data_IF_143660449642
#
_entry.id   IF_143660449642
#
_cell.length_a   1.000
_cell.length_b   1.000
_cell.length_c   1.000
_cell.angle_alpha   90.00
_cell.angle_beta   90.00
_cell.angle_gamma   90.00
#
_symmetry.space_group_name_H-M   'P 1'
#
loop_
_entity.id
_entity.type
_entity.pdbx_description
1 polymer ?
#
# COMPACT_ATOMS: atom_id res chain seq x y z
N UNK A 1 5.72 13.49 26.30
CA UNK A 1 4.67 12.58 25.94
C UNK A 1 4.59 12.56 24.36
N UNK A 2 5.46 11.26 23.64
CA UNK A 2 5.92 11.05 22.31
C UNK A 2 4.64 10.40 22.23
N UNK A 3 3.27 10.40 21.11
CA UNK A 3 3.19 10.22 20.68
C UNK A 3 3.14 8.38 19.90
N UNK A 4 2.70 7.44 20.32
CA UNK A 4 3.09 6.49 19.94
C UNK A 4 2.17 6.56 18.54
N UNK A 5 2.82 6.35 17.82
CA UNK A 5 1.75 6.18 16.17
C UNK A 5 1.78 4.87 16.16
N UNK A 6 0.64 4.73 16.57
CA UNK A 6 -0.12 3.39 16.15
C UNK A 6 -0.89 3.18 14.66
N UNK A 7 -0.64 2.12 14.03
CA UNK A 7 -0.80 1.91 13.00
C UNK A 7 -2.67 2.49 13.16
N UNK A 8 -3.83 2.29 12.33
CA UNK A 8 -4.95 2.53 12.74
C UNK A 8 -5.62 0.92 12.44
N UNK A 9 -5.07 0.76 11.23
CA UNK A 9 -5.29 -0.58 10.69
C UNK A 9 -4.05 -1.53 10.37
N UNK A 10 -3.70 -2.61 11.23
CA UNK A 10 -2.36 -3.88 10.88
C UNK A 10 -2.70 -4.06 9.49
N UNK A 11 -1.11 -3.72 8.94
CA UNK A 11 -0.81 -4.43 7.47
C UNK A 11 -0.97 -2.95 6.73
N UNK A 12 -1.41 -1.57 7.11
CA UNK A 12 -1.56 -1.05 6.28
C UNK A 12 -0.65 0.46 6.22
N UNK A 13 0.16 0.17 7.45
CA UNK A 13 1.74 0.82 7.89
C UNK A 13 2.75 -0.39 8.21
N UNK A 14 3.68 -0.26 7.59
CA UNK A 14 5.35 -0.54 8.12
C UNK A 14 6.29 0.57 8.15
N UNK A 15 6.90 -0.06 9.17
CA UNK A 15 8.05 1.20 8.94
C UNK A 15 9.66 0.72 8.71
N UNK A 16 10.00 1.52 8.04
CA UNK A 16 11.26 1.35 6.99
C UNK A 16 12.79 1.31 8.56
N UNK A 17 14.23 0.95 8.10
CA UNK A 17 15.01 1.07 8.60
C UNK A 17 15.55 2.41 9.68
N UNK A 18 14.76 3.32 9.34
CA UNK A 18 14.93 4.53 9.94
C UNK A 18 13.40 5.00 10.76
N UNK A 19 13.03 4.05 11.13
CA UNK A 19 12.19 4.15 12.05
C UNK A 19 10.69 4.75 11.72
N UNK A 20 10.98 5.64 10.54
CA UNK A 20 9.59 6.31 9.84
C UNK A 20 8.91 5.19 8.94
N UNK A 21 7.33 5.90 9.54
CA UNK A 21 5.95 4.56 8.91
C UNK A 21 6.20 4.93 7.19
N UNK A 22 5.63 4.11 6.63
CA UNK A 22 5.42 4.63 5.17
C UNK A 22 3.79 3.39 5.08
N UNK A 23 3.35 3.92 3.89
CA UNK A 23 1.83 2.84 3.75
C UNK A 23 2.56 2.15 2.92
N UNK A 24 1.06 0.89 3.04
CA UNK A 24 1.67 -0.26 1.72
C UNK A 24 0.50 -0.15 0.89
N UNK A 25 0.74 -0.20 0.28
CA UNK A 25 -0.39 0.13 -1.28
C UNK A 25 -0.68 -1.44 -2.24
N UNK A 26 -1.68 -1.70 -3.01
CA UNK A 26 -1.68 -2.75 -3.85
C UNK A 26 -0.97 -1.68 -5.29
N UNK A 27 0.08 -2.56 -5.93
CA UNK A 27 0.26 -2.48 -7.41
C UNK A 27 -0.12 -3.43 -8.39
N UNK A 28 -0.66 -2.97 -9.20
CA UNK A 28 -0.49 -3.76 -10.40
C UNK A 28 -0.19 -4.25 -11.21
N UNK A 29 0.52 -5.67 -11.68
CA UNK A 29 1.83 -5.77 -12.75
C UNK A 29 1.41 -5.80 -13.82
N UNK A 30 -0.07 -5.88 -14.27
CA UNK A 30 -0.40 -5.61 -15.58
C UNK A 30 -0.01 -3.72 -15.86
N UNK A 31 -0.75 -2.97 -15.28
CA UNK A 31 -1.12 -1.49 -15.58
C UNK A 31 -0.03 -0.75 -15.07
N UNK A 32 0.94 -1.10 -14.04
CA UNK A 32 1.05 -0.24 -12.88
C UNK A 32 0.09 0.75 -11.57
N UNK A 33 -0.90 0.07 -12.39
CA UNK A 33 -2.15 1.40 -11.49
C UNK A 33 -1.82 0.82 -9.74
N UNK A 34 -1.56 1.82 -9.43
CA UNK A 34 -1.62 2.06 -7.09
C UNK A 34 -2.99 1.95 -6.63
N UNK A 35 -2.97 1.06 -5.91
CA UNK A 35 -4.28 1.08 -4.78
C UNK A 35 -4.51 1.04 -3.72
N UNK A 36 -5.16 1.90 -2.91
CA UNK A 36 -5.29 2.25 -1.49
C UNK A 36 -6.58 1.89 -0.97
N UNK A 37 -6.89 1.22 -0.40
CA UNK A 37 -6.31 0.38 0.60
C UNK A 37 -5.55 -0.85 0.32
N UNK A 38 -4.37 -1.37 0.63
CA UNK A 38 -4.30 -2.50 0.30
C UNK A 38 -4.95 -3.44 0.33
N UNK A 39 -5.08 -4.28 -1.17
CA UNK A 39 -5.58 -5.44 -1.54
C UNK A 39 -4.79 -6.16 -2.51
N UNK A 40 -4.85 -7.53 -2.48
CA UNK A 40 -4.10 -8.86 -3.07
C UNK A 40 -4.61 -8.52 -4.55
N UNK A 41 -5.98 -8.03 -4.61
CA UNK A 41 -6.70 -8.83 -6.09
C UNK A 41 -7.33 -7.53 -6.21
N UNK A 42 -8.42 -7.20 -7.57
CA UNK A 42 -9.40 -6.64 -8.11
C UNK A 42 -8.30 -4.95 -8.74
N UNK A 43 -7.93 -4.76 -9.77
CA UNK A 43 -7.49 -3.84 -9.77
C UNK A 43 -8.30 -2.62 -10.66
N UNK A 44 -8.43 -1.21 -9.51
CA UNK A 44 -9.12 -0.44 -9.80
C UNK A 44 -9.33 0.40 -11.20
N UNK A 45 -8.56 0.07 -12.09
CA UNK A 45 -8.20 0.45 -13.65
C UNK A 45 -9.38 0.09 -14.14
N UNK A 46 -10.39 0.06 -14.57
CA UNK A 46 -11.60 -0.25 -15.89
C UNK A 46 -11.15 -0.62 -16.93
N UNK A 47 -9.57 0.25 -17.07
CA UNK A 47 -8.97 -0.46 -18.77
C UNK A 47 -8.01 -1.59 -18.59
N UNK A 48 -8.07 -2.65 -17.14
CA UNK A 48 -7.34 -3.40 -16.94
C UNK A 48 -7.44 -4.41 -16.19
N UNK A 49 -7.93 -5.73 -16.42
CA UNK A 49 -8.76 -7.02 -16.15
C UNK A 49 -7.34 -7.44 -15.14
N UNK A 50 -6.36 -6.80 -14.39
CA UNK A 50 -5.52 -7.04 -13.56
C UNK A 50 -6.10 -8.23 -11.81
N UNK A 51 -5.80 -9.13 -11.82
CA UNK A 51 -6.49 -9.12 -10.75
C UNK A 51 -5.49 -9.32 -9.44
N UNK A 52 -4.00 -9.43 -10.18
CA UNK A 52 -3.00 -9.14 -9.06
C UNK A 52 -2.61 -8.01 -8.44
N UNK A 53 -2.56 -7.96 -7.85
CA UNK A 53 -1.92 -6.60 -6.94
C UNK A 53 -0.54 -6.63 -6.10
N UNK A 54 0.22 -6.52 -6.08
CA UNK A 54 1.40 -6.65 -5.29
C UNK A 54 1.42 -5.54 -4.00
N UNK A 55 1.99 -6.08 -3.23
CA UNK A 55 1.68 -4.61 -1.61
C UNK A 55 3.34 -4.28 -1.77
N UNK A 56 3.20 -3.02 -2.16
CA UNK A 56 4.51 -1.84 -2.41
C UNK A 56 4.33 -1.01 -1.86
N UNK A 57 5.69 -1.08 -0.67
CA UNK A 57 5.33 0.50 -0.34
C UNK A 57 5.57 1.62 -1.09
N UNK A 58 4.50 2.45 -0.78
CA UNK A 58 3.67 3.82 -1.47
C UNK A 58 5.08 4.97 -1.35
N UNK A 59 4.82 5.82 -2.04
CA UNK A 59 5.23 7.19 -1.99
C UNK A 59 5.03 7.99 -0.56
N UNK A 60 5.93 8.66 0.09
CA UNK A 60 6.04 9.57 1.28
C UNK A 60 5.72 11.03 0.63
N UNK A 61 5.98 11.41 -0.30
CA UNK A 61 5.80 12.62 -0.79
C UNK A 61 4.49 13.43 -1.05
#
# INVERSE_FOLDING_TARGET
>A
MSASVQPAIDGWFATDGSGDPYLIGGKCHQCGTFVFPPRANNCPNPGCDGDELAQVPLSRR
#
